data_IF_210894053849
#
_entry.id   IF_210894053849
#
_cell.length_a   1.000
_cell.length_b   1.000
_cell.length_c   1.000
_cell.angle_alpha   90.00
_cell.angle_beta   90.00
_cell.angle_gamma   90.00
#
_symmetry.space_group_name_H-M   'P 1'
#
loop_
_entity.id
_entity.type
_entity.pdbx_description
1 polymer ?
#
# COMPACT_ATOMS: atom_id res chain seq x y z
N UNK A 1 74.98 33.48 -37.77
CA UNK A 1 73.95 34.64 -37.82
C UNK A 1 73.02 33.53 -37.84
N UNK A 2 71.66 33.70 -36.59
CA UNK A 2 71.87 34.35 -35.49
C UNK A 2 70.10 33.99 -35.10
N UNK A 3 70.59 34.33 -33.67
CA UNK A 3 69.14 33.88 -32.75
C UNK A 3 68.07 34.68 -32.79
N UNK A 4 66.90 34.25 -32.47
CA UNK A 4 65.55 35.14 -31.72
C UNK A 4 64.47 35.31 -32.51
N UNK A 5 63.18 34.60 -31.95
CA UNK A 5 62.71 34.97 -30.22
C UNK A 5 61.19 35.39 -30.36
N UNK A 6 60.82 35.14 -29.61
CA UNK A 6 59.78 35.79 -28.70
C UNK A 6 57.94 35.76 -29.20
N UNK A 7 57.18 35.11 -28.52
CA UNK A 7 55.95 35.64 -28.37
C UNK A 7 54.63 36.60 -28.94
N UNK A 8 54.05 35.18 -28.70
CA UNK A 8 52.67 36.28 -27.59
C UNK A 8 51.28 35.99 -28.32
N UNK A 9 49.83 35.05 -27.53
CA UNK A 9 48.74 35.62 -28.57
C UNK A 9 47.76 34.11 -27.77
N UNK A 10 46.80 35.05 -26.78
CA UNK A 10 45.97 34.08 -25.97
C UNK A 10 44.41 34.12 -26.89
N UNK A 11 43.97 33.00 -26.48
CA UNK A 11 42.04 33.21 -27.07
C UNK A 11 42.09 31.89 -27.73
N UNK A 12 40.71 31.50 -27.23
CA UNK A 12 39.56 31.56 -26.00
C UNK A 12 39.24 30.16 -26.06
N UNK A 13 38.47 29.28 -24.73
CA UNK A 13 37.76 28.63 -24.46
C UNK A 13 36.55 27.98 -24.94
N UNK A 14 36.46 27.39 -26.14
CA UNK A 14 34.99 27.30 -26.38
C UNK A 14 34.55 25.38 -25.47
N UNK A 15 34.15 25.41 -24.54
CA UNK A 15 33.43 24.34 -24.60
C UNK A 15 32.06 24.41 -24.98
N UNK A 16 31.84 23.46 -25.68
CA UNK A 16 30.27 22.80 -26.03
C UNK A 16 30.79 21.53 -25.25
N UNK A 17 30.13 20.79 -24.54
CA UNK A 17 28.54 21.21 -23.77
C UNK A 17 28.21 20.04 -23.66
N UNK A 18 28.65 19.22 -22.68
CA UNK A 18 28.33 17.42 -22.12
C UNK A 18 26.86 17.66 -22.68
N UNK A 19 26.33 16.85 -23.32
CA UNK A 19 24.45 16.21 -22.80
C UNK A 19 24.72 15.18 -22.33
N UNK A 20 25.06 15.26 -20.95
CA UNK A 20 24.40 14.41 -19.60
C UNK A 20 22.55 14.54 -20.14
N UNK A 21 22.44 13.42 -20.76
CA UNK A 21 21.58 12.69 -21.48
C UNK A 21 20.91 11.87 -20.25
N UNK A 22 20.24 12.33 -19.06
CA UNK A 22 20.59 10.93 -18.11
C UNK A 22 18.93 9.77 -18.59
N UNK A 23 20.39 9.26 -18.79
CA UNK A 23 19.62 7.71 -19.20
C UNK A 23 18.43 7.05 -17.76
N UNK A 24 17.88 6.36 -18.23
CA UNK A 24 17.04 5.81 -17.00
C UNK A 24 17.71 5.22 -16.31
N UNK A 25 17.63 4.67 -14.92
CA UNK A 25 18.27 4.17 -14.40
C UNK A 25 18.29 3.00 -14.97
N UNK A 26 19.41 2.20 -14.82
CA UNK A 26 19.42 0.91 -15.66
C UNK A 26 18.47 0.05 -14.59
N UNK A 27 17.23 -0.74 -14.57
CA UNK A 27 16.72 -1.78 -14.26
C UNK A 27 17.20 -2.93 -14.28
N UNK A 28 18.46 -3.37 -15.23
CA UNK A 28 18.67 -4.74 -15.24
C UNK A 28 18.33 -5.65 -14.11
N UNK A 29 18.89 -5.07 -13.36
CA UNK A 29 19.36 -6.09 -11.66
C UNK A 29 18.08 -6.49 -11.01
N UNK A 30 16.51 -5.72 -11.51
CA UNK A 30 15.69 -6.06 -10.50
C UNK A 30 14.77 -7.28 -10.56
N UNK A 31 15.41 -7.89 -12.12
CA UNK A 31 14.89 -9.29 -12.37
C UNK A 31 16.00 -10.04 -12.79
N UNK A 32 17.27 -9.52 -12.20
CA UNK A 32 18.27 -10.59 -12.24
C UNK A 32 17.98 -11.65 -10.73
N UNK A 33 17.84 -13.59 -11.31
CA UNK A 33 17.48 -13.96 -10.30
C UNK A 33 19.22 -14.12 -9.31
N UNK A 34 19.95 -14.00 -10.05
CA UNK A 34 21.47 -13.96 -9.06
C UNK A 34 21.97 -13.02 -8.48
N UNK A 35 20.80 -11.64 -8.66
CA UNK A 35 20.98 -10.67 -7.47
C UNK A 35 20.17 -10.81 -6.22
N UNK A 36 19.99 -9.93 -5.01
CA UNK A 36 19.66 -10.25 -3.89
C UNK A 36 18.62 -9.04 -4.60
N UNK A 37 16.96 -9.31 -4.07
CA UNK A 37 16.36 -8.60 -4.32
C UNK A 37 16.33 -7.46 -3.60
N UNK A 38 16.27 -6.29 -4.52
CA UNK A 38 16.23 -4.51 -4.21
C UNK A 38 14.77 -4.00 -4.21
N UNK A 39 14.61 -2.71 -3.44
CA UNK A 39 13.83 -1.99 -3.68
C UNK A 39 13.41 -1.62 -5.52
N UNK A 40 12.23 -1.32 -6.04
CA UNK A 40 12.34 -0.64 -7.14
C UNK A 40 12.12 0.84 -6.82
N UNK A 41 13.11 1.63 -7.70
CA UNK A 41 12.42 3.69 -7.49
C UNK A 41 11.43 3.71 -8.69
N UNK A 42 10.73 4.86 -8.13
CA UNK A 42 9.13 4.79 -9.12
C UNK A 42 10.03 5.23 -10.32
N UNK A 43 11.10 5.67 -10.41
CA UNK A 43 11.30 5.67 -11.92
C UNK A 43 12.00 4.63 -12.90
N UNK A 44 12.12 3.37 -12.10
CA UNK A 44 11.83 2.28 -12.74
C UNK A 44 11.10 1.80 -13.15
N UNK A 45 9.84 2.08 -12.78
CA UNK A 45 8.67 1.19 -13.17
C UNK A 45 8.02 1.77 -14.42
N UNK A 46 8.93 1.56 -15.47
CA UNK A 46 8.19 1.96 -16.81
C UNK A 46 7.48 1.23 -17.30
N UNK A 47 6.66 1.31 -18.45
CA UNK A 47 5.44 0.48 -19.31
C UNK A 47 6.71 -1.15 -19.88
N UNK A 48 7.89 -0.96 -20.31
CA UNK A 48 8.55 -1.67 -20.61
C UNK A 48 8.93 -2.57 -19.57
N UNK A 49 9.39 -2.11 -18.43
CA UNK A 49 9.93 -2.52 -17.47
C UNK A 49 8.49 -4.11 -17.22
N UNK A 50 7.35 -3.12 -16.85
CA UNK A 50 6.22 -3.65 -16.45
C UNK A 50 5.89 -5.06 -17.26
N UNK A 51 6.13 -4.53 -18.56
CA UNK A 51 5.83 -5.81 -19.67
C UNK A 51 6.85 -6.62 -19.55
N UNK A 52 7.86 -6.73 -19.05
CA UNK A 52 9.15 -7.40 -18.67
C UNK A 52 8.82 -8.67 -17.32
N UNK A 53 8.32 -7.71 -16.51
CA UNK A 53 7.89 -8.72 -15.31
C UNK A 53 6.64 -9.65 -15.73
N UNK A 54 5.78 -8.93 -16.37
CA UNK A 54 4.62 -9.78 -17.35
C UNK A 54 5.09 -11.32 -17.62
N UNK A 55 6.06 -10.51 -19.02
CA UNK A 55 7.00 -11.55 -19.21
C UNK A 55 7.04 -13.17 -18.39
N UNK A 56 8.47 -12.30 -17.60
CA UNK A 56 9.02 -13.67 -16.69
C UNK A 56 8.37 -14.32 -15.83
N UNK A 57 7.47 -13.41 -14.81
CA UNK A 57 6.54 -13.60 -13.98
C UNK A 57 7.85 -13.14 -12.71
N UNK A 58 7.98 -12.25 -13.22
CA UNK A 58 9.52 -11.68 -11.93
C UNK A 58 8.96 -10.90 -10.85
N UNK A 59 9.64 -11.14 -9.48
CA UNK A 59 8.96 -10.82 -8.21
C UNK A 59 9.88 -9.28 -8.13
N UNK A 60 8.75 -7.58 -8.01
CA UNK A 60 9.63 -6.82 -7.55
C UNK A 60 9.31 -6.43 -6.14
N UNK A 61 10.21 -5.89 -5.45
CA UNK A 61 9.71 -5.24 -4.43
C UNK A 61 9.61 -3.81 -4.59
N UNK A 62 7.97 -3.08 -4.14
CA UNK A 62 7.83 -2.11 -4.37
C UNK A 62 8.04 -1.05 -3.29
N UNK A 63 8.08 -1.22 -1.94
CA UNK A 63 8.04 -0.66 -0.75
C UNK A 63 8.17 -1.35 0.22
N UNK A 64 8.57 -0.83 1.63
CA UNK A 64 8.66 -1.59 3.09
C UNK A 64 7.07 -1.12 3.49
N UNK A 65 6.07 -1.92 4.11
CA UNK A 65 5.07 -1.74 4.87
C UNK A 65 5.31 -1.29 6.08
N UNK A 66 4.95 -0.06 6.09
CA UNK A 66 4.85 0.91 7.40
C UNK A 66 3.68 1.55 7.44
N UNK A 67 2.78 0.55 8.05
CA UNK A 67 1.08 1.10 8.09
C UNK A 67 1.43 2.60 9.36
N UNK A 68 0.36 3.18 8.70
CA UNK A 68 -0.03 5.05 9.60
C UNK A 68 -0.28 3.92 11.04
N UNK A 69 -0.94 3.34 11.12
CA UNK A 69 -1.55 2.33 12.37
C UNK A 69 0.03 1.21 12.93
N UNK A 70 0.12 1.93 13.54
CA UNK A 70 1.44 0.88 14.38
C UNK A 70 0.78 -0.60 14.64
N UNK A 71 -0.54 -0.54 15.35
CA UNK A 71 -0.81 -2.08 15.81
C UNK A 71 -0.58 -2.78 15.05
N UNK A 72 -1.08 -2.52 13.44
CA UNK A 72 -1.75 -3.26 12.64
C UNK A 72 -0.12 -4.52 12.00
N UNK A 73 1.04 -3.69 12.30
CA UNK A 73 2.22 -4.80 12.36
C UNK A 73 2.11 -5.94 12.77
N UNK A 74 1.77 -5.56 13.80
CA UNK A 74 1.95 -6.60 15.25
C UNK A 74 1.01 -7.30 15.26
N UNK A 75 -0.39 -6.96 14.44
CA UNK A 75 -1.58 -7.85 14.34
C UNK A 75 -1.61 -9.05 13.73
N UNK A 76 -0.82 -8.84 12.52
CA UNK A 76 -0.27 -9.04 11.43
C UNK A 76 0.69 -10.40 11.13
N UNK A 77 1.15 -10.51 12.31
CA UNK A 77 2.26 -11.68 13.60
C UNK A 77 3.38 -11.47 11.97
N UNK A 78 3.63 -10.15 11.65
CA UNK A 78 5.28 -9.96 11.10
C UNK A 78 6.17 -10.14 12.02
N UNK A 79 7.90 -10.54 11.26
CA UNK A 79 8.60 -10.19 12.28
C UNK A 79 9.30 -8.99 12.27
N UNK A 80 9.33 -8.58 13.99
CA UNK A 80 9.55 -7.14 13.97
C UNK A 80 11.05 -6.56 13.10
N UNK A 81 12.01 -7.83 13.17
CA UNK A 81 13.33 -8.04 13.50
C UNK A 81 13.70 -7.34 11.33
N UNK A 82 13.05 -8.09 10.53
CA UNK A 82 12.91 -7.25 9.48
C UNK A 82 11.88 -6.97 8.76
N UNK A 83 12.43 -6.02 7.59
CA UNK A 83 11.16 -4.53 6.52
C UNK A 83 10.23 -6.12 6.12
N UNK A 84 9.08 -5.55 6.14
CA UNK A 84 7.37 -6.58 5.47
C UNK A 84 7.93 -5.58 4.42
N UNK A 85 8.35 -6.62 3.13
CA UNK A 85 8.50 -6.14 2.18
C UNK A 85 6.97 -5.95 1.04
N UNK A 86 6.31 -5.03 0.82
CA UNK A 86 5.51 -4.70 -0.56
C UNK A 86 5.94 -5.35 -1.84
N UNK A 87 5.15 -6.07 -2.05
CA UNK A 87 5.62 -7.35 -3.93
C UNK A 87 4.40 -7.54 -4.58
N UNK A 88 5.11 -7.35 -6.29
CA UNK A 88 4.64 -8.04 -7.16
C UNK A 88 4.86 -9.02 -8.05
N UNK A 89 4.54 -9.91 -8.74
CA UNK A 89 4.93 -10.12 -10.07
C UNK A 89 4.22 -10.36 -10.97
N UNK A 90 4.25 -10.84 -12.10
CA UNK A 90 3.74 -10.74 -13.68
C UNK A 90 2.49 -11.09 -13.80
N UNK A 91 2.23 -12.14 -12.56
CA UNK A 91 0.62 -12.75 -12.78
C UNK A 91 -0.39 -11.62 -11.75
N UNK A 92 0.06 -11.48 -11.00
CA UNK A 92 -0.64 -9.74 -10.86
C UNK A 92 -1.13 -8.94 -11.59
N UNK A 93 0.05 -8.10 -12.53
CA UNK A 93 0.04 -7.47 -13.15
C UNK A 93 -0.89 -7.94 -14.34
N UNK A 94 -0.46 -9.05 -14.87
CA UNK A 94 -1.64 -9.75 -15.72
C UNK A 94 -3.14 -9.60 -15.88
N UNK A 95 -3.22 -10.06 -14.12
CA UNK A 95 -4.93 -9.79 -13.93
C UNK A 95 -5.31 -8.31 -13.80
N UNK A 96 -4.25 -7.83 -13.33
CA UNK A 96 -4.91 -6.00 -13.61
C UNK A 96 -5.00 -5.53 -14.78
N UNK A 97 -4.24 -5.40 -15.48
CA UNK A 97 -4.46 -5.56 -17.16
C UNK A 97 -5.38 -5.81 -17.71
N UNK A 98 -6.14 -7.17 -17.42
CA UNK A 98 -7.18 -7.76 -18.08
C UNK A 98 -8.23 -7.15 -17.48
N UNK A 99 -8.12 -7.05 -16.22
CA UNK A 99 -9.34 -7.32 -15.22
C UNK A 99 -9.79 -5.50 -15.26
N UNK A 100 -8.87 -5.12 -15.07
CA UNK A 100 -9.20 -3.50 -14.05
C UNK A 100 -8.05 -2.59 -15.37
N UNK A 101 -7.25 -2.63 -16.46
CA UNK A 101 -6.20 -1.55 -17.01
C UNK A 101 -7.93 -1.00 -17.88
N UNK A 102 -7.05 -0.14 -18.55
CA UNK A 102 -7.65 0.95 -19.39
C UNK A 102 -8.21 -0.15 -20.73
N UNK A 103 -8.40 -1.05 -21.10
CA UNK A 103 -8.63 -1.32 -21.86
C UNK A 103 -9.88 -2.88 -21.47
N UNK A 104 -9.94 -3.25 -20.20
CA UNK A 104 -10.52 -4.13 -19.48
C UNK A 104 -12.04 -3.89 -19.61
N UNK A 105 -12.96 -5.07 -19.31
CA UNK A 105 -14.40 -4.97 -19.55
C UNK A 105 -15.14 -4.08 -18.77
N UNK A 106 -14.30 -3.98 -17.35
CA UNK A 106 -15.02 -3.52 -16.09
C UNK A 106 -14.81 -1.76 -16.51
N UNK A 107 -13.08 -1.69 -17.27
CA UNK A 107 -13.16 0.23 -17.57
C UNK A 107 -14.19 0.30 -18.75
N UNK A 108 -14.15 -0.10 -20.02
CA UNK A 108 -15.15 -0.39 -20.96
C UNK A 108 -16.28 -0.47 -21.06
N UNK A 109 -17.10 -1.33 -20.37
CA UNK A 109 -18.09 -1.42 -20.31
C UNK A 109 -19.03 -1.09 -19.13
N UNK A 110 -18.07 -0.95 -17.67
CA UNK A 110 -18.83 -0.75 -16.44
C UNK A 110 -18.35 0.25 -16.14
N UNK A 111 -18.00 1.37 -16.95
CA UNK A 111 -17.54 2.57 -16.86
C UNK A 111 -16.56 2.59 -15.33
N UNK A 112 -15.70 1.82 -14.76
CA UNK A 112 -15.28 1.94 -13.90
C UNK A 112 -14.00 2.56 -13.98
N UNK A 113 -13.16 3.79 -12.89
CA UNK A 113 -11.90 3.89 -13.03
C UNK A 113 -11.20 2.66 -13.73
N UNK A 114 -9.72 3.07 -14.48
CA UNK A 114 -9.32 1.89 -14.73
C UNK A 114 -7.77 2.09 -14.01
N UNK A 115 -7.00 1.36 -13.76
CA UNK A 115 -5.71 1.04 -13.06
C UNK A 115 -4.72 1.54 -13.89
N UNK A 116 -3.96 2.33 -13.41
CA UNK A 116 -2.84 2.93 -14.75
C UNK A 116 -1.13 2.80 -14.40
N UNK A 117 -0.42 2.95 -14.95
CA UNK A 117 0.95 2.58 -14.28
C UNK A 117 0.93 4.01 -13.06
N UNK A 118 0.47 4.51 -13.22
CA UNK A 118 0.61 5.58 -11.80
C UNK A 118 0.09 4.84 -10.20
N UNK A 119 -0.68 4.15 -10.98
CA UNK A 119 -1.65 4.14 -9.66
C UNK A 119 -0.46 2.34 -8.89
N UNK A 120 -0.36 1.43 -10.13
CA UNK A 120 0.87 0.57 -9.81
C UNK A 120 1.85 1.62 -9.07
N UNK A 121 2.43 2.41 -10.08
CA UNK A 121 4.06 2.86 -8.84
C UNK A 121 3.91 3.18 -7.34
N UNK A 122 2.57 3.74 -7.10
CA UNK A 122 2.41 4.08 -6.01
C UNK A 122 0.86 3.84 -4.91
N UNK A 123 0.65 2.49 -5.37
CA UNK A 123 -0.11 1.76 -4.47
C UNK A 123 0.40 1.40 -2.67
N UNK A 124 1.90 1.06 -3.20
CA UNK A 124 2.01 1.35 -1.25
C UNK A 124 1.28 1.86 -0.51
N UNK A 125 1.44 3.25 -1.12
CA UNK A 125 0.67 4.48 -0.28
C UNK A 125 -0.90 4.32 0.13
N UNK A 126 -1.22 3.22 -0.65
CA UNK A 126 -2.81 2.85 -0.03
C UNK A 126 -2.90 1.82 0.75
N UNK A 127 -1.63 1.00 0.65
CA UNK A 127 -1.35 0.00 1.70
C UNK A 127 -1.05 0.60 3.07
N UNK A 128 -0.01 1.66 3.35
CA UNK A 128 0.45 2.25 4.47
C UNK A 128 -0.37 3.21 5.11
N UNK A 129 -1.05 3.88 4.17
CA UNK A 129 -1.99 5.16 4.43
C UNK A 129 -3.14 4.70 3.92
N UNK A 130 -4.39 3.82 4.05
CA UNK A 130 -5.35 3.73 4.07
C UNK A 130 -6.87 4.59 5.10
N UNK A 131 -7.72 4.49 4.31
CA UNK A 131 -8.51 5.38 4.81
C UNK A 131 -9.44 4.09 5.76
N UNK A 132 -9.27 2.78 5.14
CA UNK A 132 -9.96 1.56 5.93
C UNK A 132 -8.70 0.32 5.75
N UNK A 133 -9.00 -0.69 6.38
CA UNK A 133 -8.43 -2.08 6.16
C UNK A 133 -8.39 -3.30 6.83
N UNK A 134 -8.55 -4.23 6.75
CA UNK A 134 -9.18 -5.62 6.61
C UNK A 134 -8.58 -6.72 6.47
N UNK A 135 -8.06 -7.56 7.63
CA UNK A 135 -7.59 -9.34 7.24
C UNK A 135 -8.58 -9.90 6.86
N UNK A 136 -8.71 -10.63 5.83
CA UNK A 136 -10.01 -11.56 5.72
C UNK A 136 -9.03 -12.92 4.81
N UNK A 137 -9.76 -14.06 5.02
CA UNK A 137 -9.68 -14.92 4.48
C UNK A 137 -9.80 -15.13 3.17
N UNK A 138 -9.02 -16.05 2.09
CA UNK A 138 -9.45 -16.55 0.94
C UNK A 138 -9.72 -18.06 1.08
N UNK A 139 -10.63 -18.41 0.22
CA UNK A 139 -10.94 -19.56 0.13
C UNK A 139 -9.94 -21.12 0.80
N UNK A 140 -9.05 -20.99 0.09
CA UNK A 140 -8.14 -21.87 0.96
C UNK A 140 -7.54 -21.21 2.18
N UNK A 141 -7.59 -20.25 3.08
CA UNK A 141 -7.73 -20.30 4.38
C UNK A 141 -6.23 -19.32 4.55
N UNK A 142 -5.94 -18.98 3.61
CA UNK A 142 -4.84 -17.83 3.29
C UNK A 142 -5.33 -16.26 3.65
N UNK A 143 -4.38 -16.33 4.65
CA UNK A 143 -5.13 -14.49 5.00
C UNK A 143 -4.49 -13.29 4.13
N UNK A 144 -5.34 -12.75 3.69
CA UNK A 144 -5.21 -11.43 3.15
C UNK A 144 -5.57 -10.26 3.64
N UNK A 145 -4.69 -8.97 3.15
CA UNK A 145 -4.66 -8.02 3.64
C UNK A 145 -5.85 -7.53 2.51
N UNK A 146 -6.33 -6.36 2.71
CA UNK A 146 -7.39 -5.67 2.12
C UNK A 146 -7.39 -4.06 2.41
N UNK A 147 -6.77 -3.57 1.76
CA UNK A 147 -6.73 -1.93 2.20
C UNK A 147 -7.56 -1.23 1.25
N UNK A 148 -8.23 -0.01 1.68
CA UNK A 148 -8.68 1.25 0.85
C UNK A 148 -8.72 2.10 0.53
N UNK A 149 -8.44 3.43 0.26
CA UNK A 149 -8.58 4.60 0.36
C UNK A 149 -9.12 5.50 -0.96
N UNK A 150 -10.44 6.11 -0.86
CA UNK A 150 -11.28 6.99 -1.19
C UNK A 150 -11.18 8.26 -2.20
N UNK A 151 -10.14 7.14 -3.32
CA UNK A 151 -9.84 8.14 -4.31
C UNK A 151 -10.39 7.45 -6.03
N UNK A 152 -10.88 8.60 -6.82
CA UNK A 152 -11.39 8.57 -7.70
C UNK A 152 -12.63 7.13 -8.03
N UNK A 153 -13.57 7.34 -7.21
CA UNK A 153 -14.31 6.58 -6.69
C UNK A 153 -13.86 5.60 -5.31
N UNK A 154 -13.31 4.24 -5.39
CA UNK A 154 -12.45 4.01 -4.16
C UNK A 154 -11.20 3.03 -4.54
N UNK A 155 -10.29 3.54 -4.24
CA UNK A 155 -8.97 2.23 -4.75
C UNK A 155 -8.33 0.97 -3.62
N UNK A 156 -8.98 0.15 -3.98
CA UNK A 156 -8.66 -1.42 -3.80
C UNK A 156 -7.25 -1.80 -3.50
N UNK A 157 -6.63 -2.27 -3.18
CA UNK A 157 -5.42 -2.93 -2.74
C UNK A 157 -5.75 -4.50 -1.96
N UNK A 158 -5.32 -5.77 -2.66
CA UNK A 158 -5.44 -6.63 -2.15
C UNK A 158 -3.90 -7.94 -1.98
N UNK A 159 -3.69 -8.08 -0.74
CA UNK A 159 -2.49 -8.71 -0.40
C UNK A 159 -2.51 -9.81 0.60
N UNK A 160 -1.51 -10.90 -0.41
CA UNK A 160 -1.94 -11.95 0.40
C UNK A 160 -0.46 -11.58 1.67
N UNK A 161 -0.85 -12.11 2.59
CA UNK A 161 0.26 -12.20 3.94
C UNK A 161 0.85 -13.40 3.90
N UNK A 162 2.63 -13.32 4.36
CA UNK A 162 3.60 -14.23 4.09
C UNK A 162 4.48 -13.87 5.27
N UNK A 163 3.68 -14.15 6.68
CA UNK A 163 4.67 -14.02 7.51
C UNK A 163 5.65 -14.30 7.15
N UNK A 164 6.23 -15.88 6.87
CA UNK A 164 7.43 -16.58 6.86
C UNK A 164 8.32 -15.56 6.09
N UNK A 165 8.20 -14.92 4.98
CA UNK A 165 8.74 -14.32 4.31
C UNK A 165 8.77 -13.15 4.46
N UNK A 166 8.20 -12.42 5.64
CA UNK A 166 8.05 -10.94 5.95
C UNK A 166 7.33 -10.24 4.48
N UNK A 167 6.28 -10.52 3.80
CA UNK A 167 6.17 -10.34 2.79
C UNK A 167 4.24 -9.87 2.59
N UNK A 168 4.49 -9.07 1.90
CA UNK A 168 2.63 -8.72 1.29
C UNK A 168 2.65 -8.99 -0.08
N UNK A 169 2.49 -9.19 -0.66
CA UNK A 169 2.56 -10.05 -2.11
C UNK A 169 1.22 -9.62 -2.57
N UNK A 170 1.31 -8.79 -3.66
CA UNK A 170 -0.17 -7.92 -4.54
C UNK A 170 -0.70 -9.26 -5.42
N UNK A 171 -2.24 -9.10 -4.79
CA UNK A 171 -3.23 -9.99 -5.42
C UNK A 171 -3.72 -9.39 -6.63
N UNK A 172 -4.23 -8.25 -6.69
CA UNK A 172 -4.56 -7.56 -7.49
C UNK A 172 -4.81 -5.82 -7.23
N UNK A 173 -4.87 -5.07 -7.93
CA UNK A 173 -5.07 -3.35 -7.75
C UNK A 173 -6.62 -3.60 -8.24
N UNK A 174 -7.55 -2.62 -8.04
CA UNK A 174 -8.78 -2.00 -8.33
C UNK A 174 -9.14 -0.96 -8.20
N UNK A 175 -9.84 0.02 -8.94
CA UNK A 175 -10.77 1.24 -8.73
C UNK A 175 -12.46 0.88 -8.89
N UNK A 176 -13.24 0.99 -8.19
CA UNK A 176 -14.65 1.06 -8.62
C UNK A 176 -15.07 2.49 -7.98
N UNK A 177 -16.32 2.69 -8.57
CA UNK A 177 -17.18 3.79 -8.43
C UNK A 177 -17.64 3.96 -7.02
N UNK A 178 -17.90 5.00 -6.42
CA UNK A 178 -18.92 5.03 -5.26
C UNK A 178 -18.20 5.08 -3.92
N UNK A 179 -17.98 4.87 -2.79
CA UNK A 179 -17.95 4.72 -1.68
C UNK A 179 -17.58 3.46 -1.31
N UNK A 180 -15.61 3.07 -0.76
CA UNK A 180 -15.23 1.92 0.16
C UNK A 180 -16.25 1.44 1.05
N UNK A 181 -17.14 2.09 1.69
CA UNK A 181 -17.95 1.77 3.16
C UNK A 181 -19.15 1.17 2.03
N UNK A 182 -19.26 1.03 1.22
CA UNK A 182 -20.66 0.33 0.67
C UNK A 182 -19.76 -1.11 -0.07
N UNK A 183 -18.80 -1.48 -0.15
CA UNK A 183 -17.86 -2.36 -0.14
C UNK A 183 -18.33 -3.55 0.75
N UNK A 184 -18.88 -4.80 0.18
CA UNK A 184 -19.36 -5.48 1.18
C UNK A 184 -18.02 -6.05 2.20
N UNK A 185 -16.82 -6.28 1.82
CA UNK A 185 -15.83 -6.54 2.51
C UNK A 185 -15.67 -5.45 3.46
N UNK A 186 -16.25 -4.34 3.39
CA UNK A 186 -15.77 -3.29 4.75
C UNK A 186 -17.32 -2.66 5.46
N UNK A 187 -18.10 -3.48 4.93
CA UNK A 187 -19.78 -3.47 5.00
C UNK A 187 -19.87 -3.64 6.97
N UNK A 188 -20.22 -2.31 7.57
CA UNK A 188 -20.77 -2.03 9.09
C UNK A 188 -19.19 -2.07 9.48
N UNK A 189 -18.20 -1.18 9.28
CA UNK A 189 -16.87 -0.62 9.84
C UNK A 189 -17.39 0.88 9.03
N UNK A 190 -17.10 2.02 10.87
CA UNK A 190 -16.49 2.69 10.60
C UNK A 190 -15.36 3.12 9.72
N UNK A 191 -15.48 4.88 9.45
CA UNK A 191 -13.76 5.22 8.59
C UNK A 191 -12.89 5.06 9.86
N UNK A 192 -12.01 4.55 9.69
CA UNK A 192 -10.73 5.20 10.40
C UNK A 192 -10.31 6.19 10.84
N UNK A 193 -10.39 7.07 12.25
CA UNK A 193 -9.49 7.99 12.53
C UNK A 193 -8.44 8.41 12.13
N UNK A 194 -8.26 9.74 10.95
CA UNK A 194 -7.22 9.73 10.21
C UNK A 194 -6.06 10.39 11.69
N UNK A 195 -6.53 10.13 13.07
CA UNK A 195 -4.98 11.48 13.63
C UNK A 195 -5.28 10.21 14.70
N UNK A 196 -3.66 9.94 15.18
CA UNK A 196 -4.10 8.63 16.36
C UNK A 196 -4.01 9.96 17.52
N UNK A 197 -5.37 10.09 17.74
CA UNK A 197 -5.95 10.37 19.36
C UNK A 197 -6.99 9.65 19.67
N UNK A 198 -6.80 9.47 20.59
CA UNK A 198 -7.15 8.08 21.50
C UNK A 198 -9.05 7.96 20.65
N UNK A 199 -9.49 6.38 21.05
CA UNK A 199 -10.41 6.13 21.46
C UNK A 199 -10.75 4.85 22.37
N UNK A 200 -8.79 4.42 22.71
CA UNK A 200 -9.16 2.87 23.48
C UNK A 200 -9.65 3.12 24.81
N UNK A 201 -10.09 4.26 25.48
CA UNK A 201 -10.60 4.16 26.72
C UNK A 201 -11.65 3.39 27.03
N UNK A 202 -11.62 2.75 27.78
CA UNK A 202 -12.53 1.29 28.17
C UNK A 202 -13.33 2.48 28.97
N UNK A 203 -14.72 2.64 28.96
CA UNK A 203 -15.70 3.52 29.36
C UNK A 203 -15.94 2.53 30.73
N UNK A 204 -15.42 3.25 31.83
CA UNK A 204 -15.57 2.71 33.08
C UNK A 204 -17.49 2.65 33.60
N UNK A 205 -17.46 1.01 33.10
CA UNK A 205 -19.02 0.91 33.81
C UNK A 205 -19.34 1.55 35.22
N UNK A 206 -20.13 2.80 34.73
CA UNK A 206 -21.06 3.54 35.69
C UNK A 206 -22.28 2.75 36.30
N UNK A 207 -21.91 2.14 37.84
CA UNK A 207 -22.67 1.73 38.25
C UNK A 207 -22.48 1.59 39.57
N UNK A 208 -21.71 2.39 40.59
CA UNK A 208 -20.88 2.40 41.85
C UNK A 208 -21.62 2.79 43.11
N UNK A 209 -23.03 3.82 42.50
CA UNK A 209 -23.46 4.85 43.14
C UNK A 209 -25.36 4.03 43.44
N UNK A 210 -25.69 2.37 43.66
CA UNK A 210 -26.71 1.65 44.31
C UNK A 210 -26.85 1.91 45.58
N UNK A 211 -27.13 3.13 46.51
CA UNK A 211 -26.98 3.02 47.78
C UNK A 211 -27.85 1.42 48.10
N UNK A 212 -27.87 0.70 49.23
CA UNK A 212 -28.45 -0.40 49.68
C UNK A 212 -29.39 0.20 50.58
N UNK A 213 -30.84 -0.03 49.95
CA UNK A 213 -31.97 -0.26 50.25
C UNK A 213 -32.19 -1.25 51.82
N UNK A 214 -32.06 -1.25 52.92
CA UNK A 214 -32.00 -2.12 53.81
C UNK A 214 -33.82 -2.13 54.41
N UNK A 215 -33.84 -3.39 54.04
CA UNK A 215 -35.48 -3.99 54.39
C UNK A 215 -36.24 -3.71 56.10
N UNK A 216 -37.29 -3.20 55.94
CA UNK A 216 -38.15 -3.20 57.09
C UNK A 216 -39.65 -3.57 56.47
N UNK A 217 -39.91 -5.24 56.80
CA UNK A 217 -41.64 -5.36 57.38
C UNK A 217 -41.86 -4.65 58.36
N UNK A 218 -43.19 -4.30 58.17
CA UNK A 218 -43.72 -4.39 59.11
C UNK A 218 -45.67 -4.39 58.72
N UNK A 219 -45.98 -5.36 59.36
CA UNK A 219 -47.07 -6.52 58.97
C UNK A 219 -48.09 -5.13 59.90
N UNK A 220 -49.67 -4.99 59.53
CA UNK A 220 -50.53 -4.05 60.16
C UNK A 220 -51.69 -4.93 60.48
N UNK A 221 -51.98 -5.32 61.72
CA UNK A 221 -53.26 -5.98 62.42
C UNK A 221 -53.45 -5.09 63.09
N UNK A 222 -54.68 -4.83 63.10
CA UNK A 222 -55.69 -4.00 64.58
C UNK A 222 -56.85 -4.00 63.92
N UNK A 223 -57.52 -4.57 64.89
CA UNK A 223 -59.41 -4.35 65.44
C UNK A 223 -59.03 -3.42 66.94
N UNK A 224 -60.24 -2.88 67.57
CA UNK A 224 -61.17 -3.65 67.45
C UNK A 224 -62.61 -2.26 66.68
#
# INVERSE_FOLDING_TARGET
MGDSGGKGGKGGKGGKGGKGGNEPPSSDDLLDPNKPLRRAKPEEITPEFLEEVKRTNGKVWMGDFAPQDKGLMQELGFDSKYPVKITFNGDALKHIERRHGPNSIHHIKNEQPAIGIEDIKHYPQVVNEPDISKVIDNKDGQKLLTSAKQIDGYFMVIETISTKKNELKLKTLYKENGEWGKNPIFSGMGERPKNGEDSLSPQPSVNLDARPQTAKTDSNTSPP
#
